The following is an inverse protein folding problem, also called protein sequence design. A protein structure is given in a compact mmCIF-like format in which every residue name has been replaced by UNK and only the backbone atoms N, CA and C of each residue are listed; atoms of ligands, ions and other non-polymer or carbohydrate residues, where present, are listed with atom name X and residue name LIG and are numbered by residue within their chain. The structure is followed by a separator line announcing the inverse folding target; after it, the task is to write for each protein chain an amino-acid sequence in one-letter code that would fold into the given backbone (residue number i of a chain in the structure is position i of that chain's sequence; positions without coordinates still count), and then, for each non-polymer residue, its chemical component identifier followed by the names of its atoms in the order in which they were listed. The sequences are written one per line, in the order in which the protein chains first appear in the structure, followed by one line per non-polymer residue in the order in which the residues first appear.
data_IF_866068658172
#
_entry.id   IF_866068658172
#
_cell.length_a   1.000
_cell.length_b   1.000
_cell.length_c   1.000
_cell.angle_alpha   90.00
_cell.angle_beta   90.00
_cell.angle_gamma   90.00
#
_symmetry.space_group_name_H-M   'P 1'
#
loop_
_entity.id
_entity.type
_entity.pdbx_description
1 polymer ?
#
# COMPACT_ATOMS: atom_id res chain seq x y z
N UNK A 1 23.27 -39.89 -12.78
CA UNK A 1 23.26 -39.95 -11.25
C UNK A 1 22.00 -40.65 -11.44
N UNK A 2 22.12 -42.06 -10.74
CA UNK A 2 21.19 -43.30 -11.05
C UNK A 2 20.11 -43.02 -9.85
N UNK A 3 18.41 -42.72 -9.94
CA UNK A 3 17.28 -42.13 -9.32
C UNK A 3 17.60 -43.80 -8.39
N UNK A 4 18.05 -43.88 -6.95
CA UNK A 4 17.64 -44.64 -6.09
C UNK A 4 16.26 -45.35 -6.14
N UNK A 5 15.57 -46.63 -6.62
CA UNK A 5 14.51 -47.12 -6.58
C UNK A 5 13.72 -46.72 -4.74
N UNK A 6 12.71 -46.35 -4.95
CA UNK A 6 11.47 -46.39 -3.64
C UNK A 6 11.64 -47.75 -2.87
N UNK A 7 11.70 -47.58 -1.95
CA UNK A 7 11.16 -48.63 -1.36
C UNK A 7 9.47 -48.74 -0.44
N UNK A 8 8.94 -48.33 -1.03
CA UNK A 8 7.87 -48.24 -1.00
C UNK A 8 6.71 -49.74 -1.72
N UNK A 9 5.87 -50.80 -0.98
CA UNK A 9 5.31 -51.39 -1.55
C UNK A 9 4.40 -50.75 -2.27
N UNK A 10 3.93 -51.98 -3.07
CA UNK A 10 2.61 -51.17 -4.81
C UNK A 10 1.80 -50.91 -3.84
N UNK A 11 0.79 -50.96 -2.67
CA UNK A 11 0.31 -50.63 -1.97
C UNK A 11 0.38 -48.96 -1.57
N UNK A 12 1.34 -48.69 -0.88
CA UNK A 12 1.69 -47.63 -0.35
C UNK A 12 2.32 -46.21 -1.60
N UNK A 13 2.58 -46.92 -3.24
CA UNK A 13 2.91 -46.81 -4.00
C UNK A 13 2.03 -45.94 -4.59
N UNK A 14 0.64 -46.58 -4.93
CA UNK A 14 -0.86 -46.59 -5.24
C UNK A 14 -1.10 -45.46 -4.20
N UNK A 15 -1.09 -45.12 -2.75
CA UNK A 15 -1.48 -44.51 -1.95
C UNK A 15 -1.10 -42.81 -1.96
N UNK A 16 0.66 -42.89 -2.41
CA UNK A 16 1.10 -41.77 -2.72
C UNK A 16 0.70 -41.24 -3.92
N UNK A 17 0.08 -41.91 -5.36
CA UNK A 17 -0.51 -41.29 -6.49
C UNK A 17 -1.20 -40.74 -5.94
N UNK A 18 -2.17 -41.17 -5.11
CA UNK A 18 -3.66 -40.91 -4.88
C UNK A 18 -3.67 -39.41 -4.21
N UNK A 19 -2.58 -39.63 -3.08
CA UNK A 19 -2.36 -38.42 -1.95
C UNK A 19 -1.98 -37.27 -3.32
N UNK A 20 -1.07 -37.71 -3.69
CA UNK A 20 -0.32 -36.70 -5.02
C UNK A 20 -1.62 -36.02 -5.94
N UNK A 21 -2.54 -36.78 -6.61
CA UNK A 21 -3.58 -36.71 -7.37
C UNK A 21 -4.24 -35.08 -6.68
N UNK A 22 -4.79 -35.78 -4.76
CA UNK A 22 -5.59 -34.73 -4.65
C UNK A 22 -4.69 -33.02 -4.28
N UNK A 23 -3.62 -33.52 -3.87
CA UNK A 23 -2.78 -32.05 -3.47
C UNK A 23 -2.68 -31.32 -4.73
N UNK A 24 -2.50 -32.35 -5.60
CA UNK A 24 -2.73 -30.99 -6.98
C UNK A 24 -3.66 -30.78 -7.34
N UNK A 25 -5.09 -31.62 -6.69
CA UNK A 25 -6.07 -30.26 -7.46
C UNK A 25 -6.84 -29.76 -5.76
N UNK A 26 -6.28 -29.77 -4.86
CA UNK A 26 -6.39 -28.81 -3.81
C UNK A 26 -5.40 -27.31 -4.28
N UNK A 27 -4.21 -28.06 -5.27
CA UNK A 27 -3.12 -26.72 -5.37
C UNK A 27 -4.19 -25.99 -5.80
N UNK A 28 -4.70 -26.72 -7.32
CA UNK A 28 -5.38 -26.04 -8.57
C UNK A 28 -6.80 -25.45 -7.86
N UNK A 29 -7.38 -25.79 -7.51
CA UNK A 29 -8.59 -25.44 -6.79
C UNK A 29 -8.34 -24.31 -5.85
N UNK A 30 -7.26 -23.79 -5.02
CA UNK A 30 -6.72 -22.74 -4.78
C UNK A 30 -6.32 -21.70 -5.71
N UNK A 31 -5.79 -21.74 -6.44
CA UNK A 31 -5.65 -20.84 -7.99
C UNK A 31 -6.82 -20.57 -8.32
N UNK A 32 -7.78 -21.22 -8.88
CA UNK A 32 -8.89 -20.89 -9.24
C UNK A 32 -9.64 -19.88 -8.43
N UNK A 33 -9.90 -20.29 -7.23
CA UNK A 33 -10.17 -19.43 -6.02
C UNK A 33 -9.73 -18.13 -5.63
N UNK A 34 -8.25 -18.06 -5.95
CA UNK A 34 -7.40 -16.91 -5.27
C UNK A 34 -7.60 -16.19 -6.88
N UNK A 35 -7.76 -16.13 -7.68
CA UNK A 35 -8.10 -15.93 -9.30
C UNK A 35 -9.05 -14.99 -9.69
N UNK A 36 -10.96 -15.85 -9.27
CA UNK A 36 -11.73 -15.03 -8.89
C UNK A 36 -12.18 -14.13 -8.21
N UNK A 37 -11.50 -14.30 -7.19
CA UNK A 37 -11.69 -13.27 -5.94
C UNK A 37 -10.62 -12.27 -6.46
N UNK A 38 -9.68 -11.97 -7.19
CA UNK A 38 -8.87 -11.05 -7.15
C UNK A 38 -9.81 -9.80 -8.73
N UNK A 39 -10.49 -10.90 -9.39
CA UNK A 39 -11.51 -10.74 -10.91
C UNK A 39 -12.44 -9.71 -10.30
N UNK A 40 -13.44 -10.39 -9.35
CA UNK A 40 -14.34 -9.59 -8.37
C UNK A 40 -13.94 -8.93 -7.92
N UNK A 41 -12.81 -8.52 -7.08
CA UNK A 41 -12.35 -7.08 -6.54
C UNK A 41 -12.26 -6.19 -7.38
N UNK A 42 -11.31 -6.71 -8.36
CA UNK A 42 -11.11 -6.01 -9.45
C UNK A 42 -12.30 -5.08 -10.36
N UNK A 43 -13.09 -6.17 -10.35
CA UNK A 43 -14.73 -5.30 -11.13
C UNK A 43 -15.23 -4.83 -10.04
N UNK A 44 -15.23 -4.91 -9.14
CA UNK A 44 -16.10 -4.10 -7.57
C UNK A 44 -15.27 -2.70 -7.92
N UNK A 45 -14.23 -2.48 -8.14
CA UNK A 45 -13.41 -1.37 -8.12
C UNK A 45 -13.80 -0.69 -9.18
N UNK A 46 -13.83 -1.17 -10.71
CA UNK A 46 -13.82 -0.71 -11.83
C UNK A 46 -15.24 0.11 -12.22
N UNK A 47 -16.40 -0.73 -11.38
CA UNK A 47 -18.22 -0.50 -11.83
C UNK A 47 -18.94 0.29 -11.18
N UNK A 48 -18.47 0.60 -9.48
CA UNK A 48 -19.56 0.73 -8.67
C UNK A 48 -18.42 1.65 -7.67
N UNK A 49 -17.82 2.63 -7.94
CA UNK A 49 -17.54 2.72 -6.61
C UNK A 49 -17.16 4.53 -6.31
N UNK A 50 -17.08 4.91 -5.23
CA UNK A 50 -16.91 6.38 -4.80
C UNK A 50 -16.06 6.56 -4.18
N UNK A 51 -15.59 8.25 -3.59
CA UNK A 51 -14.83 8.74 -2.90
C UNK A 51 -14.77 9.00 -1.82
N UNK A 52 -14.07 8.66 -0.78
CA UNK A 52 -14.19 9.12 0.65
C UNK A 52 -12.70 9.69 1.03
N UNK A 53 -12.08 10.51 2.40
CA UNK A 53 -11.38 10.27 3.32
C UNK A 53 -10.65 9.17 3.97
N UNK A 54 -9.39 8.94 3.98
CA UNK A 54 -9.34 7.79 5.11
C UNK A 54 -8.20 8.35 5.85
N UNK A 55 -8.24 7.97 7.08
CA UNK A 55 -6.91 8.51 8.11
C UNK A 55 -5.82 6.72 8.51
N UNK A 56 -4.82 7.52 8.51
CA UNK A 56 -4.14 6.46 8.84
C UNK A 56 -3.92 6.17 10.65
N UNK A 57 -4.90 5.47 10.96
CA UNK A 57 -4.44 4.63 12.14
C UNK A 57 -3.17 4.22 12.76
N UNK A 58 -2.55 3.07 11.91
CA UNK A 58 -1.05 2.63 12.40
C UNK A 58 -0.64 1.80 11.20
N UNK A 59 0.23 1.24 11.72
CA UNK A 59 0.90 0.71 10.38
C UNK A 59 1.86 -0.59 10.64
N UNK A 60 2.21 -1.55 10.43
CA UNK A 60 3.40 -2.65 11.16
C UNK A 60 4.24 -3.66 9.63
N UNK A 61 5.26 -3.78 10.23
CA UNK A 61 6.50 -4.13 9.62
C UNK A 61 6.70 -5.82 9.10
N UNK A 62 6.34 -6.25 10.40
CA UNK A 62 6.01 -7.92 10.69
C UNK A 62 6.22 -8.90 10.06
N UNK A 63 6.09 -8.88 8.99
CA UNK A 63 6.28 -9.64 7.44
C UNK A 63 6.31 -8.98 6.06
N UNK A 64 5.33 -8.15 6.01
CA UNK A 64 5.25 -7.00 5.02
C UNK A 64 4.52 -5.79 5.29
N UNK A 65 5.25 -4.91 4.61
CA UNK A 65 4.31 -3.21 4.91
C UNK A 65 2.90 -2.98 4.96
N UNK A 66 2.29 -3.24 5.94
CA UNK A 66 0.84 -2.37 5.90
C UNK A 66 0.73 -1.14 6.45
N UNK A 67 -0.47 -0.52 5.82
CA UNK A 67 -1.03 0.86 6.90
C UNK A 67 -2.19 0.33 7.43
N UNK A 68 -2.63 0.72 8.08
CA UNK A 68 -4.21 0.78 8.58
C UNK A 68 -4.89 2.02 8.51
N UNK A 69 -5.53 2.01 7.48
CA UNK A 69 -6.60 3.20 7.43
C UNK A 69 -7.64 3.27 7.44
N UNK A 70 -8.43 3.57 8.75
CA UNK A 70 -9.43 4.04 8.99
C UNK A 70 -10.43 4.84 8.27
N UNK A 71 -11.56 4.63 7.81
CA UNK A 71 -12.49 5.53 7.00
C UNK A 71 -14.32 5.26 7.04
N UNK A 72 -15.05 6.28 6.82
CA UNK A 72 -16.11 6.44 7.26
C UNK A 72 -17.26 6.04 6.08
N UNK A 73 -18.04 5.55 6.20
CA UNK A 73 -19.37 5.25 4.74
C UNK A 73 -21.01 5.16 5.26
N UNK A 74 -21.38 5.85 5.18
CA UNK A 74 -22.93 6.18 5.75
C UNK A 74 -23.02 6.12 7.44
N UNK A 75 -22.04 6.28 8.27
CA UNK A 75 -21.84 6.19 9.46
C UNK A 75 -21.28 5.21 10.27
N UNK A 76 -20.78 4.62 9.09
CA UNK A 76 -20.48 2.63 9.41
C UNK A 76 -19.02 3.02 9.44
N UNK A 77 -17.85 2.52 10.03
CA UNK A 77 -16.75 2.52 10.03
C UNK A 77 -16.39 1.31 9.36
N UNK A 78 -15.51 1.76 8.73
CA UNK A 78 -14.64 0.39 7.97
C UNK A 78 -12.70 0.52 8.22
N UNK A 79 -12.05 -0.32 7.77
CA UNK A 79 -10.65 -0.25 8.11
C UNK A 79 -10.14 -1.07 6.69
N UNK A 80 -9.22 -0.86 6.25
CA UNK A 80 -8.49 -1.45 5.12
C UNK A 80 -6.90 -1.12 5.77
N UNK A 81 -6.59 -2.74 5.36
CA UNK A 81 -5.02 -2.89 5.82
C UNK A 81 -4.06 -3.54 4.68
N UNK A 82 -4.12 -2.87 3.95
CA UNK A 82 -3.73 -3.65 2.28
C UNK A 82 -2.05 -3.77 2.39
N UNK A 83 -1.09 -3.80 1.65
CA UNK A 83 -0.08 -3.95 1.66
C UNK A 83 0.90 -2.84 1.00
N UNK A 84 1.41 -2.54 1.04
CA UNK A 84 1.93 -1.00 0.45
C UNK A 84 3.81 -1.19 0.50
N UNK A 85 4.26 -0.39 -0.23
CA UNK A 85 5.80 -0.07 -0.52
C UNK A 85 6.68 0.65 0.70
N UNK A 86 5.57 1.42 1.62
CA UNK A 86 5.84 2.81 2.10
C UNK A 86 4.82 2.62 3.98
N UNK A 87 5.49 3.03 4.58
CA UNK A 87 4.68 3.13 6.11
C UNK A 87 4.54 5.31 5.63
N UNK A 88 3.43 5.30 6.00
CA UNK A 88 2.82 6.42 6.00
C UNK A 88 2.65 6.81 7.95
N UNK A 89 2.76 8.12 8.24
CA UNK A 89 2.59 8.75 9.56
C UNK A 89 1.40 8.49 9.58
N UNK A 90 0.73 8.13 11.18
CA UNK A 90 0.07 8.22 11.95
C UNK A 90 -1.00 9.28 11.45
N UNK A 91 -2.30 9.56 11.55
CA UNK A 91 -3.07 10.87 11.55
C UNK A 91 -2.71 11.61 9.95
N UNK A 92 -2.03 10.68 9.26
CA UNK A 92 -2.02 11.40 7.45
C UNK A 92 -3.91 10.96 6.99
N UNK A 93 -4.06 11.54 6.01
CA UNK A 93 -5.68 11.22 5.52
C UNK A 93 -5.17 11.24 4.05
N UNK A 94 -5.38 10.10 3.13
CA UNK A 94 -5.77 10.13 2.03
C UNK A 94 -7.27 9.88 1.43
N UNK A 95 -6.87 10.21 0.07
CA UNK A 95 -8.20 9.73 -0.61
C UNK A 95 -8.72 7.70 -0.93
N UNK A 96 -9.57 7.55 -1.06
CA UNK A 96 -9.81 6.11 -0.30
C UNK A 96 -11.46 6.34 -1.54
N UNK A 97 -10.82 5.07 -2.55
CA UNK A 97 -11.69 4.35 -3.51
C UNK A 97 -12.44 3.17 -2.94
N UNK A 98 -13.77 3.19 -2.47
CA UNK A 98 -14.40 2.45 -2.26
C UNK A 98 -15.81 1.72 -3.13
N UNK A 99 -16.22 0.10 -2.98
CA UNK A 99 -17.29 -0.09 -3.90
C UNK A 99 -18.75 0.02 -2.90
N UNK A 100 -18.98 0.47 -3.92
CA UNK A 100 -20.52 1.08 -2.93
C UNK A 100 -21.37 0.14 -2.72
N UNK A 101 -21.51 -1.00 -3.22
CA UNK A 101 -22.29 -2.54 -3.19
C UNK A 101 -21.47 -3.35 -1.87
N UNK A 102 -20.15 -2.53 -1.83
CA UNK A 102 -19.35 -3.62 -0.78
C UNK A 102 -18.19 -2.80 0.15
N UNK A 103 -18.47 -2.05 1.06
CA UNK A 103 -17.98 -0.55 1.00
C UNK A 103 -16.33 -1.51 2.10
N UNK A 104 -16.17 -2.46 2.36
CA UNK A 104 -15.12 -3.14 2.75
C UNK A 104 -14.09 -3.11 1.85
N UNK A 105 -14.29 -3.24 0.37
CA UNK A 105 -13.59 -3.47 -0.80
C UNK A 105 -13.59 -1.78 -1.08
N UNK A 106 -12.19 -1.41 -0.84
CA UNK A 106 -11.40 -0.40 -0.69
C UNK A 106 -10.46 -0.27 -1.32
N UNK A 107 -9.60 0.85 -1.95
CA UNK A 107 -8.31 1.16 -2.26
C UNK A 107 -8.24 2.05 -2.00
N UNK A 108 -6.46 2.88 -1.55
CA UNK A 108 -6.15 3.93 -0.93
C UNK A 108 -5.61 4.67 -2.01
N UNK A 109 -5.46 5.45 -2.17
CA UNK A 109 -4.66 6.60 -3.13
C UNK A 109 -3.73 7.27 -2.38
N UNK A 110 -2.42 6.83 -2.16
CA UNK A 110 -1.39 7.62 -1.68
C UNK A 110 -0.20 8.41 -1.92
N UNK A 111 -1.05 8.61 -3.79
CA UNK A 111 -0.05 9.95 -4.48
C UNK A 111 -1.06 10.86 -4.13
N UNK A 112 -2.50 11.45 -3.46
CA UNK A 112 -3.03 12.09 -3.26
C UNK A 112 -3.22 12.50 -1.80
N UNK A 113 -2.54 12.93 -0.91
CA UNK A 113 -2.91 13.36 0.38
C UNK A 113 -3.51 14.77 0.78
N UNK A 114 -4.87 14.15 1.60
CA UNK A 114 -5.75 15.87 1.84
C UNK A 114 -5.61 16.24 2.97
N UNK A 115 -5.35 17.33 2.39
CA UNK A 115 -5.00 18.46 4.24
C UNK A 115 -6.52 19.81 4.05
N UNK A 116 -6.88 19.26 5.24
CA UNK A 116 -8.08 19.86 5.49
C UNK A 116 -8.31 20.89 5.85
N UNK A 117 -6.80 21.41 6.86
CA UNK A 117 -6.44 22.73 7.21
C UNK A 117 -5.24 23.14 6.76
N UNK A 118 -4.86 24.04 5.70
CA UNK A 118 -3.25 24.50 5.50
C UNK A 118 -2.95 25.41 6.28
N UNK A 119 -3.82 25.97 7.31
CA UNK A 119 -3.01 26.95 8.73
C UNK A 119 -2.60 26.24 9.47
N UNK A 120 -2.91 24.92 9.48
CA UNK A 120 -1.78 24.04 10.31
C UNK A 120 -0.50 23.71 9.94
N UNK A 121 0.12 24.02 8.35
CA UNK A 121 0.89 23.47 7.76
C UNK A 121 2.26 25.13 7.43
N UNK A 122 3.16 24.69 7.69
CA UNK A 122 4.14 25.34 6.95
C UNK A 122 4.46 25.32 5.93
N UNK A 123 5.31 26.21 5.08
CA UNK A 123 6.14 25.79 3.89
C UNK A 123 7.41 26.28 4.13
N UNK A 124 8.40 25.21 3.82
CA UNK A 124 9.65 25.51 4.00
C UNK A 124 10.34 24.43 2.50
N UNK A 125 11.99 24.83 2.61
CA UNK A 125 12.01 24.20 1.76
C UNK A 125 13.12 22.94 2.21
N UNK A 126 12.93 21.91 1.33
CA UNK A 126 13.14 20.25 1.59
C UNK A 126 14.60 20.14 0.36
N UNK A 127 15.57 19.43 0.14
CA UNK A 127 16.38 18.62 -0.35
C UNK A 127 16.07 17.54 -0.80
N UNK A 128 16.25 17.27 -1.84
CA UNK A 128 15.52 15.67 -2.51
C UNK A 128 16.92 14.93 -2.25
N UNK A 129 16.78 13.52 -1.72
CA UNK A 129 17.66 12.68 -1.17
C UNK A 129 18.16 11.69 -1.71
N UNK A 130 16.39 11.29 -2.53
CA UNK A 130 16.68 9.87 -3.57
C UNK A 130 15.31 9.97 -4.17
N UNK A 131 15.45 9.78 -5.91
CA UNK A 131 13.99 9.00 -6.88
C UNK A 131 14.04 7.69 -7.03
N UNK A 132 13.18 7.23 -6.60
CA UNK A 132 12.96 5.87 -7.73
C UNK A 132 11.50 6.07 -8.32
N UNK A 133 11.92 5.45 -9.31
CA UNK A 133 10.44 5.30 -10.79
C UNK A 133 10.52 4.18 -11.65
N UNK A 134 9.33 3.72 -11.24
CA UNK A 134 8.99 2.71 -12.43
C UNK A 134 7.78 2.14 -12.62
N UNK A 135 7.46 1.41 -13.54
CA UNK A 135 5.76 1.44 -14.17
C UNK A 135 4.91 1.50 -12.79
N UNK A 136 4.97 0.67 -11.81
CA UNK A 136 4.21 0.84 -10.86
C UNK A 136 4.46 1.31 -9.64
N UNK A 137 5.41 2.26 -9.46
CA UNK A 137 5.88 3.05 -8.00
C UNK A 137 6.63 4.23 -8.83
N UNK A 138 6.48 5.71 -8.35
CA UNK A 138 7.77 6.51 -8.38
C UNK A 138 7.25 7.02 -6.45
N UNK A 139 8.33 6.84 -6.07
CA UNK A 139 8.90 7.14 -4.67
C UNK A 139 9.94 8.72 -4.81
N UNK A 140 9.45 9.70 -4.03
CA UNK A 140 10.51 10.96 -3.78
C UNK A 140 10.88 11.18 -2.45
N UNK A 141 12.08 10.65 -2.39
CA UNK A 141 12.57 10.65 -0.59
C UNK A 141 13.39 12.53 -0.62
N UNK A 142 12.74 12.83 0.43
CA UNK A 142 13.56 14.52 0.75
C UNK A 142 13.89 14.90 2.33
N UNK A 143 15.18 15.83 2.06
CA UNK A 143 15.11 16.10 3.81
C UNK A 143 15.02 17.38 4.10
N UNK A 144 14.70 17.87 5.44
CA UNK A 144 14.25 19.01 5.18
C UNK A 144 14.83 19.63 7.09
N UNK A 145 15.01 20.50 7.35
CA UNK A 145 14.67 20.96 8.92
C UNK A 145 13.72 21.84 9.66
N UNK A 146 13.28 21.62 10.30
CA UNK A 146 12.23 22.42 11.25
C UNK A 146 12.48 22.51 12.62
N UNK A 147 12.71 23.55 13.15
CA UNK A 147 13.00 23.62 14.38
C UNK A 147 14.36 23.07 14.78
N UNK A 148 15.16 23.03 14.57
CA UNK A 148 16.57 22.57 14.53
C UNK A 148 16.70 21.25 14.08
N UNK A 149 15.90 20.31 14.31
CA UNK A 149 15.72 19.16 13.78
C UNK A 149 15.53 18.72 12.60
N UNK A 150 16.66 17.62 11.89
CA UNK A 150 16.74 17.11 10.23
C UNK A 150 15.56 15.96 10.67
N UNK A 151 14.45 16.35 9.25
CA UNK A 151 13.63 15.21 9.27
C UNK A 151 13.87 14.60 7.62
N UNK A 152 13.43 13.39 7.20
CA UNK A 152 13.67 12.78 5.86
C UNK A 152 12.34 12.43 5.67
N UNK A 153 11.55 12.38 4.90
CA UNK A 153 10.28 12.13 4.15
C UNK A 153 10.25 11.32 2.73
N UNK A 154 9.62 10.49 3.04
CA UNK A 154 9.40 9.30 1.24
C UNK A 154 8.02 9.82 1.14
N UNK A 155 7.85 10.35 0.12
CA UNK A 155 6.16 10.61 -0.79
C UNK A 155 6.14 9.76 -1.58
N UNK A 156 4.83 9.16 -2.04
CA UNK A 156 4.63 8.37 -3.39
C UNK A 156 3.82 9.41 -4.26
N UNK A 157 4.20 9.14 -5.58
CA UNK A 157 3.93 10.15 -6.40
C UNK A 157 3.19 9.90 -7.85
N UNK A 158 2.29 10.12 -8.53
CA UNK A 158 2.23 9.37 -9.70
C UNK A 158 3.47 9.57 -10.81
N UNK A 159 3.98 10.55 -10.73
CA UNK A 159 5.42 10.73 -11.61
C UNK A 159 5.78 11.27 -10.65
N UNK A 160 7.47 11.03 -10.86
CA UNK A 160 9.06 12.03 -10.34
C UNK A 160 9.12 13.01 -11.27
N UNK A 161 9.07 12.45 -12.68
CA UNK A 161 9.42 13.66 -13.80
C UNK A 161 11.06 14.10 -13.64
N UNK A 162 10.87 16.13 -13.57
CA UNK A 162 12.26 16.20 -13.58
C UNK A 162 12.77 16.50 -12.61
N UNK A 163 12.15 15.63 -11.47
CA UNK A 163 12.66 16.07 -10.17
C UNK A 163 14.07 14.91 -9.97
N UNK A 164 15.00 15.62 -9.46
CA UNK A 164 16.87 15.00 -9.33
C UNK A 164 17.43 15.06 -7.49
N UNK A 165 17.64 14.07 -7.44
CA UNK A 165 18.86 14.21 -6.10
C UNK A 165 19.81 15.85 -6.30
N UNK A 166 19.42 16.39 -5.01
CA UNK A 166 20.18 18.14 -4.63
C UNK A 166 19.00 18.84 -5.11
N UNK A 167 17.87 18.70 -6.02
CA UNK A 167 17.45 19.78 -6.07
C UNK A 167 16.33 20.09 -4.70
N UNK A 168 16.44 21.28 -4.82
CA UNK A 168 15.34 22.07 -3.58
C UNK A 168 13.93 22.17 -4.08
N UNK A 169 13.05 21.55 -3.37
CA UNK A 169 11.55 21.65 -3.23
C UNK A 169 10.81 22.42 -2.40
N UNK A 170 9.73 22.97 -2.72
CA UNK A 170 8.82 23.89 -1.75
C UNK A 170 8.33 22.42 -1.10
N UNK A 171 7.99 22.27 0.56
CA UNK A 171 7.34 21.19 1.23
C UNK A 171 6.48 21.95 2.34
N UNK A 172 5.59 21.54 2.20
CA UNK A 172 4.22 21.81 3.48
C UNK A 172 4.82 20.96 4.64
N UNK A 173 4.82 21.11 5.66
CA UNK A 173 5.42 20.63 7.20
C UNK A 173 4.47 20.90 7.99
N UNK A 174 3.49 19.78 8.56
CA UNK A 174 2.77 20.17 9.72
C UNK A 174 3.32 20.43 11.11
N UNK A 175 3.07 22.11 11.54
CA UNK A 175 3.47 22.57 12.52
C UNK A 175 3.60 21.61 13.97
N UNK A 176 2.55 20.91 14.68
CA UNK A 176 1.88 19.98 15.72
C UNK A 176 2.55 18.72 15.20
N UNK A 177 3.14 18.11 13.96
CA UNK A 177 3.96 16.66 13.77
C UNK A 177 4.63 16.76 12.33
N UNK A 178 5.75 17.28 12.74
CA UNK A 178 6.83 17.69 11.32
C UNK A 178 7.02 16.64 10.50
N UNK A 179 6.94 15.36 11.21
CA UNK A 179 7.21 14.18 10.21
C UNK A 179 6.09 13.98 9.06
N UNK A 180 4.86 14.79 9.19
CA UNK A 180 4.22 14.88 8.10
C UNK A 180 4.23 15.84 7.37
N UNK A 181 4.80 15.87 6.20
CA UNK A 181 4.79 16.26 5.08
C UNK A 181 4.48 16.31 3.56
N UNK A 182 4.70 17.24 3.23
CA UNK A 182 3.91 16.84 1.44
C UNK A 182 4.52 17.97 0.55
N UNK A 183 4.98 17.75 -0.67
CA UNK A 183 4.98 18.71 -1.83
C UNK A 183 4.30 19.44 -1.89
N UNK A 184 4.34 20.89 -1.88
CA UNK A 184 3.79 21.60 -2.00
C UNK A 184 3.36 22.00 -3.95
N UNK A 185 2.48 21.84 -4.14
CA UNK A 185 1.98 22.34 -5.58
C UNK A 185 1.55 23.34 -5.90
#
# INVERSE_FOLDING_TARGET
MKIKKDNLSPKEKKNAYISIFILVLIIIAFFVYKKEHSDYREKLLSENTELTSGKIIGNSTYKTTHNYVEYEVNGKKFETRRSSSRIFNIREIYEIKYSKSNPEISEVDYTKPIIFDKNKFETINGIITKTYENDRLSVLSFSYKYRNEKYERDVILEKIGGLKKGNQIRILVKRNNPKISYLEK
#
